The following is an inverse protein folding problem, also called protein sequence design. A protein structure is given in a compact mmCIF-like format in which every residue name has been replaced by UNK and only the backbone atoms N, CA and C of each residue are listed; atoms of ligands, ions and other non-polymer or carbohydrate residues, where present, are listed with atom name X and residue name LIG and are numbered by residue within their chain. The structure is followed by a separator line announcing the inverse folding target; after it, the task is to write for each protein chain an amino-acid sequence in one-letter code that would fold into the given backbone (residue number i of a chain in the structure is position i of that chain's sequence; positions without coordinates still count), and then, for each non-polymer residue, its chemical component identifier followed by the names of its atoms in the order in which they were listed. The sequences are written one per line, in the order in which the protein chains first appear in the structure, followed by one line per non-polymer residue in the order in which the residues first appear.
data_IF_087814168507
#
_entry.id   IF_087814168507
#
_cell.length_a   1.000
_cell.length_b   1.000
_cell.length_c   1.000
_cell.angle_alpha   90.00
_cell.angle_beta   90.00
_cell.angle_gamma   90.00
#
_symmetry.space_group_name_H-M   'P 1'
#
loop_
_entity.id
_entity.type
_entity.pdbx_description
1 polymer ?
#
# COMPACT_ATOMS: atom_id res chain seq x y z
N UNK A 1 -27.49 -2.00 3.89
CA UNK A 1 -26.39 -2.63 4.73
C UNK A 1 -25.73 -4.33 4.55
N UNK A 2 -25.08 -4.52 3.73
CA UNK A 2 -24.54 -5.36 3.89
C UNK A 2 -24.29 -6.35 4.77
N UNK A 3 -24.08 -7.85 4.60
CA UNK A 3 -23.97 -8.54 5.94
C UNK A 3 -22.81 -8.59 6.16
N UNK A 4 -21.75 -7.89 5.26
CA UNK A 4 -20.19 -7.82 5.75
C UNK A 4 -20.19 -6.22 6.61
N UNK A 5 -20.71 -5.06 6.45
CA UNK A 5 -21.00 -4.17 6.87
C UNK A 5 -21.67 -4.21 8.21
N UNK A 6 -22.92 -5.31 8.37
CA UNK A 6 -23.46 -5.52 9.42
C UNK A 6 -22.48 -5.84 10.84
N UNK A 7 -21.54 -6.68 10.02
CA UNK A 7 -20.42 -7.65 11.14
C UNK A 7 -19.45 -6.14 11.51
N UNK A 8 -19.33 -5.31 10.82
CA UNK A 8 -18.01 -4.41 11.32
C UNK A 8 -18.58 -3.13 12.04
N UNK A 9 -19.52 -3.23 11.81
CA UNK A 9 -20.47 -1.84 12.26
C UNK A 9 -20.21 -0.57 11.44
N UNK A 10 -20.03 -0.41 9.85
CA UNK A 10 -18.69 -0.07 8.77
C UNK A 10 -17.73 0.84 9.52
N UNK A 11 -17.28 0.05 9.95
CA UNK A 11 -15.52 0.87 10.60
C UNK A 11 -14.83 0.76 9.44
N UNK A 12 -13.82 1.82 9.35
CA UNK A 12 -12.88 2.20 8.75
C UNK A 12 -11.95 1.09 8.39
N UNK A 13 -11.25 0.79 9.84
CA UNK A 13 -10.27 -0.83 9.70
C UNK A 13 -11.09 -1.73 10.66
N UNK A 14 -10.62 -3.47 10.50
CA UNK A 14 -10.80 -4.19 10.88
C UNK A 14 -9.94 -4.17 12.27
N UNK A 15 -10.88 -4.51 13.59
CA UNK A 15 -10.37 -5.20 14.70
C UNK A 15 -10.70 -5.71 15.28
N UNK A 16 -10.71 -6.40 16.61
CA UNK A 16 -11.00 -7.35 17.31
C UNK A 16 -11.74 -6.90 18.37
N UNK A 17 -12.14 -6.38 18.30
CA UNK A 17 -12.48 -5.55 19.72
C UNK A 17 -13.90 -6.48 20.26
N UNK A 18 -14.97 -6.57 19.32
CA UNK A 18 -15.82 -7.70 19.55
C UNK A 18 -15.66 -8.65 18.57
N UNK A 19 -16.85 -9.98 19.20
CA UNK A 19 -17.33 -10.99 17.82
C UNK A 19 -17.13 -10.86 16.85
N UNK A 20 -18.46 -10.03 16.65
CA UNK A 20 -18.82 -9.27 14.81
C UNK A 20 -17.19 -9.04 14.27
N UNK A 21 -16.73 -8.24 14.89
CA UNK A 21 -15.69 -7.65 14.04
C UNK A 21 -14.84 -8.90 13.80
N UNK A 22 -14.03 -9.67 14.68
CA UNK A 22 -13.36 -11.39 14.92
C UNK A 22 -14.29 -11.86 13.63
N UNK A 23 -15.67 -12.38 13.42
CA UNK A 23 -15.70 -13.19 12.53
C UNK A 23 -15.41 -12.05 10.87
N UNK A 24 -15.79 -10.67 11.25
CA UNK A 24 -15.62 -9.99 10.24
C UNK A 24 -13.97 -10.32 9.50
N UNK A 25 -13.18 -9.61 10.39
CA UNK A 25 -11.45 -10.40 9.95
C UNK A 25 -11.09 -11.66 9.33
N UNK A 26 -11.66 -12.38 10.07
CA UNK A 26 -11.75 -13.89 9.57
C UNK A 26 -11.97 -14.61 8.28
N UNK A 27 -13.59 -14.11 7.93
CA UNK A 27 -13.84 -13.80 6.90
C UNK A 27 -13.20 -12.99 5.34
N UNK A 28 -12.38 -12.38 5.55
CA UNK A 28 -11.73 -11.29 5.09
C UNK A 28 -10.41 -12.04 4.69
N UNK A 29 -9.43 -12.68 5.87
CA UNK A 29 -8.63 -13.13 5.51
C UNK A 29 -8.48 -14.49 5.12
N UNK A 30 -9.61 -15.72 5.19
CA UNK A 30 -9.93 -16.30 4.77
C UNK A 30 -10.14 -16.42 2.90
N UNK A 31 -11.12 -15.10 2.78
CA UNK A 31 -11.39 -15.13 1.40
C UNK A 31 -9.86 -14.90 0.66
N UNK A 32 -8.89 -13.94 1.32
CA UNK A 32 -7.49 -13.30 0.68
C UNK A 32 -6.85 -14.46 0.57
N UNK A 33 -6.58 -15.57 1.59
CA UNK A 33 -5.72 -16.63 1.80
C UNK A 33 -5.78 -17.64 0.73
N UNK A 34 -7.04 -17.66 0.68
CA UNK A 34 -7.38 -18.78 -0.46
C UNK A 34 -7.17 -18.32 -1.96
N UNK A 35 -6.46 -17.37 -2.07
CA UNK A 35 -6.27 -16.52 -3.42
C UNK A 35 -4.75 -17.13 -4.45
N UNK A 36 -4.95 -17.78 -5.17
CA UNK A 36 -3.46 -18.41 -5.75
C UNK A 36 -2.29 -17.31 -5.35
N UNK A 37 -1.60 -17.62 -5.33
CA UNK A 37 0.04 -16.68 -4.81
C UNK A 37 -0.44 -15.70 -3.99
N UNK A 38 -0.96 -15.76 -2.92
CA UNK A 38 -1.11 -15.03 -1.64
C UNK A 38 -0.73 -15.57 -0.55
N UNK A 39 0.20 -14.96 0.23
CA UNK A 39 0.14 -15.13 1.80
C UNK A 39 -0.11 -14.27 2.48
N UNK A 40 -0.64 -14.81 3.41
CA UNK A 40 -1.01 -13.63 4.51
C UNK A 40 -0.62 -14.42 5.72
N UNK A 41 -0.09 -13.87 7.04
CA UNK A 41 0.14 -14.22 8.62
C UNK A 41 -1.32 -14.22 9.08
N UNK A 42 -1.44 -15.05 9.59
CA UNK A 42 -2.61 -15.70 10.80
C UNK A 42 -3.15 -14.53 11.62
N UNK A 43 -2.61 -13.66 11.87
CA UNK A 43 -2.60 -12.71 12.99
C UNK A 43 -3.30 -11.34 12.38
N UNK A 44 -3.32 -11.48 10.76
CA UNK A 44 -3.72 -10.52 10.31
C UNK A 44 -4.86 -10.03 10.40
N UNK A 45 -5.33 -8.76 10.23
CA UNK A 45 -6.62 -8.04 10.13
C UNK A 45 -7.26 -7.80 9.04
N UNK A 46 -7.75 -8.68 7.83
CA UNK A 46 -8.61 -8.20 6.59
C UNK A 46 -9.79 -8.23 6.86
N UNK A 47 -10.26 -6.63 5.90
CA UNK A 47 -11.62 -6.95 5.47
C UNK A 47 -12.02 -7.65 4.44
N UNK A 48 -13.25 -8.20 4.85
CA UNK A 48 -14.14 -8.97 3.22
C UNK A 48 -14.14 -8.21 2.42
N UNK A 49 -14.38 -7.01 2.50
CA UNK A 49 -14.37 -5.73 1.06
C UNK A 49 -13.29 -5.82 0.34
N UNK A 50 -12.16 -6.02 1.13
CA UNK A 50 -10.71 -5.73 0.59
C UNK A 50 -10.79 -6.62 -0.51
N UNK A 51 -10.23 -6.01 -1.55
CA UNK A 51 -9.46 -6.91 -3.02
C UNK A 51 -7.97 -6.91 -3.07
N UNK A 52 -7.54 -8.34 -2.68
CA UNK A 52 -6.80 -8.59 -2.58
C UNK A 52 -6.82 -9.64 -4.06
N UNK A 53 -5.62 -9.70 -4.88
CA UNK A 53 -5.56 -10.40 -6.14
C UNK A 53 -4.28 -10.13 -6.96
N UNK A 54 -3.06 -11.25 -6.63
CA UNK A 54 -1.73 -11.19 -7.52
C UNK A 54 -1.68 -11.28 -8.98
N UNK A 55 -3.06 -11.41 -9.60
CA UNK A 55 -2.61 -11.94 -10.93
C UNK A 55 -1.40 -12.73 -11.20
N UNK A 56 -0.79 -12.44 -12.23
CA UNK A 56 0.63 -12.78 -12.62
C UNK A 56 1.61 -12.71 -11.41
N UNK A 57 1.68 -12.22 -10.98
CA UNK A 57 2.14 -11.79 -9.30
C UNK A 57 2.49 -12.95 -8.28
N UNK A 58 2.88 -12.33 -7.06
CA UNK A 58 2.54 -12.48 -5.92
C UNK A 58 2.67 -11.65 -4.55
N UNK A 59 1.62 -12.04 -3.47
CA UNK A 59 1.17 -10.84 -2.85
C UNK A 59 1.89 -11.88 -0.99
N UNK A 60 2.16 -11.21 -0.41
CA UNK A 60 2.54 -11.38 0.74
C UNK A 60 2.24 -10.42 1.96
N UNK A 61 1.92 -10.50 2.97
CA UNK A 61 1.26 -9.27 4.33
C UNK A 61 2.26 -9.98 5.40
N UNK A 62 2.78 -9.61 5.85
CA UNK A 62 3.20 -9.70 7.10
C UNK A 62 2.39 -9.87 8.70
N UNK A 63 3.00 -10.21 9.37
CA UNK A 63 2.71 -10.76 11.45
C UNK A 63 1.73 -9.36 11.23
N UNK A 64 0.98 -8.89 11.88
CA UNK A 64 -0.29 -7.95 12.46
C UNK A 64 -0.73 -6.82 11.47
N UNK A 65 -0.53 -7.04 10.18
CA UNK A 65 -0.96 -6.22 9.73
C UNK A 65 -2.43 -6.12 9.22
N UNK A 66 -2.49 -4.91 8.88
CA UNK A 66 -4.34 -4.53 8.44
C UNK A 66 -4.35 -4.36 7.44
N UNK A 67 -5.87 -4.64 6.47
CA UNK A 67 -6.01 -4.63 5.60
C UNK A 67 -7.35 -3.66 5.40
N UNK A 68 -8.08 -2.61 5.30
CA UNK A 68 -9.21 -1.65 5.52
C UNK A 68 -10.15 -2.18 4.55
N UNK A 69 -11.19 -2.09 4.68
CA UNK A 69 -12.29 -2.29 3.59
C UNK A 69 -12.06 -1.08 2.00
N UNK A 70 -12.40 -1.71 1.32
CA UNK A 70 -12.24 -1.25 -0.15
C UNK A 70 -11.28 -0.85 -0.70
N UNK A 71 -9.91 -0.84 0.25
CA UNK A 71 -8.62 -0.87 0.12
C UNK A 71 -8.18 -2.08 -1.40
N UNK A 72 -7.40 -1.85 -2.59
CA UNK A 72 -7.03 -2.53 -3.46
C UNK A 72 -5.76 -3.34 -3.35
N UNK A 73 -5.11 -4.39 -3.41
CA UNK A 73 -3.74 -5.04 -3.45
C UNK A 73 -3.65 -5.90 -4.64
N UNK A 74 -3.03 -5.41 -5.75
CA UNK A 74 -2.60 -6.55 -6.66
C UNK A 74 -1.43 -6.51 -7.36
N UNK A 75 -1.41 -7.69 -8.12
CA UNK A 75 -0.10 -8.20 -8.70
C UNK A 75 1.03 -8.15 -7.93
N UNK A 76 2.57 -7.76 -7.93
CA UNK A 76 3.55 -8.32 -7.50
C UNK A 76 3.42 -6.91 -5.71
N UNK A 77 3.27 -7.48 -4.60
CA UNK A 77 3.25 -6.64 -3.48
C UNK A 77 3.43 -7.39 -2.24
N UNK A 78 4.39 -6.60 -1.52
CA UNK A 78 4.59 -6.80 -0.06
C UNK A 78 4.87 -6.38 0.58
N UNK A 79 4.13 -6.59 1.93
CA UNK A 79 4.00 -5.52 2.94
C UNK A 79 4.11 -6.39 4.28
N UNK A 80 5.33 -5.58 4.74
CA UNK A 80 5.98 -5.74 6.25
C UNK A 80 4.82 -6.61 7.51
N UNK A 81 5.30 -6.22 8.45
CA UNK A 81 5.17 -6.44 9.59
C UNK A 81 4.04 -5.42 10.48
N UNK A 82 3.08 -5.11 11.03
CA UNK A 82 2.46 -4.15 11.86
C UNK A 82 2.32 -3.09 10.63
N UNK A 83 2.17 -3.60 9.82
CA UNK A 83 1.95 -2.43 8.80
C UNK A 83 -0.18 -2.16 8.55
N UNK A 84 -0.27 -1.03 8.08
CA UNK A 84 -1.77 -0.70 8.08
C UNK A 84 -2.11 0.06 6.64
N UNK A 85 -3.12 -0.66 5.90
CA UNK A 85 -3.57 0.10 4.68
C UNK A 85 -4.63 0.78 4.39
N UNK A 86 -4.95 2.05 4.77
CA UNK A 86 -6.69 2.08 5.06
C UNK A 86 -7.11 2.35 4.13
N UNK A 87 -8.84 2.45 4.26
CA UNK A 87 -9.92 2.21 3.34
C UNK A 87 -9.61 2.99 1.83
N UNK A 88 -9.78 2.20 0.94
CA UNK A 88 -9.94 3.09 -0.65
C UNK A 88 -8.32 3.37 -1.43
N UNK A 89 -7.68 2.87 -0.39
CA UNK A 89 -5.95 2.47 -0.94
C UNK A 89 -5.71 1.77 -2.10
N UNK A 90 -4.67 2.18 -2.84
CA UNK A 90 -4.75 1.17 -4.08
C UNK A 90 -3.17 1.43 -3.99
N UNK A 91 -2.88 -0.37 -4.06
CA UNK A 91 -1.32 -1.05 -4.38
C UNK A 91 -1.46 -1.78 -5.54
N UNK A 92 -0.53 -1.00 -6.78
CA UNK A 92 -0.56 -1.94 -8.53
C UNK A 92 0.82 -2.35 -8.61
N UNK A 93 1.43 -3.60 -7.74
CA UNK A 93 2.36 -4.16 -8.75
C UNK A 93 2.65 -4.79 -9.75
N UNK A 94 3.57 -4.80 -9.83
CA UNK A 94 3.85 -5.42 -11.76
C UNK A 94 4.52 -6.70 -11.30
N UNK A 95 4.89 -7.25 -12.97
CA UNK A 95 6.21 -8.52 -13.06
C UNK A 95 5.23 -9.67 -12.48
N UNK A 96 6.17 -11.12 -12.09
CA UNK A 96 6.10 -12.15 -12.06
C UNK A 96 6.85 -12.61 -10.51
N UNK A 97 6.19 -13.09 -9.80
CA UNK A 97 6.93 -14.04 -9.32
C UNK A 97 8.73 -14.39 -8.91
N UNK A 98 9.02 -13.85 -10.26
CA UNK A 98 10.47 -14.58 -10.72
C UNK A 98 11.07 -13.05 -11.25
N UNK A 99 10.12 -12.23 -11.64
CA UNK A 99 10.58 -10.80 -11.91
C UNK A 99 9.84 -9.90 -11.99
N UNK A 100 10.26 -9.56 -10.38
CA UNK A 100 9.49 -8.61 -9.28
C UNK A 100 9.75 -7.06 -9.93
N UNK A 101 10.44 -6.63 -11.31
CA UNK A 101 10.09 -4.91 -11.48
C UNK A 101 9.24 -5.09 -11.75
N UNK A 102 8.88 -3.34 -11.42
CA UNK A 102 7.54 -2.98 -11.02
C UNK A 102 6.77 -3.32 -9.81
N UNK A 103 7.69 -4.38 -8.75
CA UNK A 103 6.61 -4.41 -7.24
C UNK A 103 6.68 -3.62 -6.54
N UNK A 104 5.78 -3.44 -5.14
CA UNK A 104 5.44 -2.65 -4.00
C UNK A 104 5.97 -2.92 -3.43
N UNK A 105 6.81 -2.42 -2.46
CA UNK A 105 7.53 -3.31 -0.65
C UNK A 105 7.18 -2.27 -0.22
N UNK A 106 6.48 -2.42 0.96
CA UNK A 106 6.10 -1.61 2.08
C UNK A 106 7.13 -2.63 3.33
N UNK A 107 7.62 -1.84 3.89
CA UNK A 107 8.12 -2.47 5.04
C UNK A 107 7.52 -2.38 6.41
N UNK A 108 8.40 -2.65 7.63
CA UNK A 108 7.28 -3.06 8.72
C UNK A 108 6.83 -1.55 9.17
N UNK A 109 5.56 -1.17 10.13
CA UNK A 109 5.11 -0.61 10.91
C UNK A 109 4.79 0.70 10.13
N UNK A 110 4.72 0.62 9.25
CA UNK A 110 4.09 1.27 7.79
C UNK A 110 2.54 2.22 8.19
N UNK A 111 2.56 3.37 8.03
CA UNK A 111 0.59 3.63 7.89
C UNK A 111 0.59 4.34 6.94
N UNK A 112 -0.38 3.67 5.91
CA UNK A 112 -0.94 4.29 4.97
C UNK A 112 -2.29 4.77 5.22
N UNK A 113 -2.51 5.64 5.26
CA UNK A 113 -3.51 6.87 5.65
C UNK A 113 -4.75 6.55 4.23
N UNK A 114 -6.17 6.60 4.23
CA UNK A 114 -7.14 6.59 3.30
C UNK A 114 -6.74 7.06 1.68
N UNK A 115 -7.37 6.61 0.36
CA UNK A 115 -7.19 7.03 -0.85
C UNK A 115 -5.61 7.24 -0.65
N UNK A 116 -5.07 6.36 -0.34
CA UNK A 116 -3.63 6.84 -1.19
C UNK A 116 -3.26 5.77 -2.36
N UNK A 117 -2.82 6.10 -3.63
CA UNK A 117 -2.19 5.43 -4.83
C UNK A 117 -1.20 5.27 -4.82
N UNK A 118 -0.45 3.91 -5.58
CA UNK A 118 0.64 3.79 -5.48
C UNK A 118 0.89 2.76 -6.26
N UNK A 119 1.40 2.83 -7.38
CA UNK A 119 1.58 1.94 -8.73
C UNK A 119 2.93 1.80 -9.18
N UNK A 120 3.04 1.08 -9.34
CA UNK A 120 4.65 -0.04 -9.97
C UNK A 120 4.85 0.44 -11.17
N UNK A 121 4.03 1.09 -11.61
CA UNK A 121 4.16 1.14 -13.70
C UNK A 121 4.04 2.88 -13.99
N UNK A 122 4.42 2.95 -15.25
CA UNK A 122 3.89 3.97 -15.97
C UNK A 122 3.63 3.58 -17.45
N UNK A 123 2.76 4.10 -18.37
CA UNK A 123 2.86 4.15 -19.65
C UNK A 123 4.30 4.91 -20.20
N UNK A 124 4.40 4.33 -21.15
CA UNK A 124 5.68 4.97 -22.12
C UNK A 124 4.93 5.67 -23.53
N UNK A 125 5.39 6.54 -23.55
CA UNK A 125 5.07 8.40 -23.92
C UNK A 125 6.13 8.89 -24.90
N UNK A 126 7.04 8.48 -25.29
CA UNK A 126 8.38 8.96 -25.20
C UNK A 126 8.52 9.31 -27.13
N UNK A 127 7.34 8.65 -27.59
CA UNK A 127 6.97 8.80 -29.48
C UNK A 127 5.92 9.42 -29.71
N UNK A 128 5.99 10.89 -30.25
CA UNK A 128 4.87 11.63 -30.46
C UNK A 128 4.25 11.18 -31.38
N UNK A 129 4.78 10.24 -32.78
CA UNK A 129 3.89 9.35 -33.68
C UNK A 129 3.21 8.35 -33.44
N UNK A 130 3.38 7.82 -31.93
CA UNK A 130 2.92 6.48 -31.60
C UNK A 130 1.34 6.95 -30.87
N UNK A 131 0.46 6.20 -30.96
CA UNK A 131 -0.64 6.03 -29.65
C UNK A 131 0.30 5.80 -28.09
N UNK A 132 -0.42 6.43 -27.14
CA UNK A 132 0.07 6.08 -25.88
C UNK A 132 -0.36 4.31 -25.62
N UNK A 133 -1.16 3.90 -25.99
CA UNK A 133 -1.87 2.82 -25.20
C UNK A 133 -1.33 1.45 -26.33
N UNK A 134 -0.39 1.88 -27.39
CA UNK A 134 0.65 1.47 -28.24
C UNK A 134 2.41 1.07 -27.81
N UNK A 135 2.42 2.01 -27.32
CA UNK A 135 3.89 1.80 -26.63
C UNK A 135 4.21 1.47 -25.24
N UNK A 136 3.24 0.87 -25.00
CA UNK A 136 3.32 -0.38 -23.47
C UNK A 136 3.95 0.69 -22.28
N UNK A 137 4.97 -0.44 -21.56
CA UNK A 137 4.22 0.32 -19.91
C UNK A 137 5.82 0.21 -19.35
N UNK A 138 6.83 0.90 -18.32
CA UNK A 138 8.02 1.06 -18.20
C UNK A 138 7.32 1.07 -16.43
N UNK A 139 7.57 -0.44 -16.29
CA UNK A 139 7.88 -1.14 -15.20
C UNK A 139 8.93 -0.38 -13.82
N UNK A 140 8.66 0.11 -13.08
CA UNK A 140 9.71 0.33 -11.98
C UNK A 140 9.29 0.35 -10.51
N UNK A 141 10.40 -0.40 -9.66
CA UNK A 141 9.46 -0.97 -7.88
C UNK A 141 9.33 0.26 -7.39
N UNK A 142 8.59 0.53 -6.64
CA UNK A 142 7.90 1.46 -5.86
C UNK A 142 8.75 0.25 -4.02
N UNK A 143 9.42 1.55 -3.23
CA UNK A 143 10.07 1.17 -1.93
C UNK A 143 9.26 2.13 -1.20
N UNK A 144 8.88 1.78 0.33
CA UNK A 144 8.25 1.77 0.99
C UNK A 144 9.33 1.51 2.66
N UNK A 145 10.03 2.15 2.83
CA UNK A 145 11.03 1.70 3.94
C UNK A 145 10.22 1.57 5.62
N UNK A 146 10.78 1.09 6.23
CA UNK A 146 9.89 0.75 7.87
C UNK A 146 9.64 2.02 8.15
N UNK A 147 8.72 2.72 9.52
CA UNK A 147 8.33 3.32 10.35
C UNK A 147 7.70 4.88 9.24
N UNK A 148 7.23 4.20 8.14
CA UNK A 148 6.94 5.86 7.16
C UNK A 148 5.49 5.75 7.85
N UNK A 149 4.71 7.06 7.33
CA UNK A 149 3.71 7.33 7.80
C UNK A 149 3.35 7.96 6.37
N UNK A 150 2.29 8.02 5.64
CA UNK A 150 1.44 8.39 4.16
C UNK A 150 0.45 9.04 4.42
N UNK A 151 0.18 10.30 4.48
CA UNK A 151 -1.15 10.92 5.20
C UNK A 151 -2.14 10.73 3.86
N UNK A 152 -3.54 11.07 3.93
CA UNK A 152 -4.28 10.53 2.88
C UNK A 152 -4.41 11.22 1.72
N UNK A 153 -4.67 10.33 0.43
CA UNK A 153 -4.52 11.12 -0.84
C UNK A 153 -3.04 11.76 -1.19
N UNK A 154 -2.30 10.69 -1.09
CA UNK A 154 -0.75 10.88 -1.42
C UNK A 154 -0.88 9.87 -2.70
N UNK A 155 -0.21 10.34 -3.92
CA UNK A 155 0.31 9.43 -4.88
C UNK A 155 1.46 9.60 -4.89
N UNK A 156 2.24 8.03 -4.75
CA UNK A 156 3.39 8.11 -5.20
C UNK A 156 3.32 7.23 -6.78
N UNK A 157 4.58 7.75 -7.79
CA UNK A 157 4.59 7.05 -8.96
C UNK A 157 5.90 6.25 -8.86
N UNK A 158 5.72 5.35 -9.97
CA UNK A 158 6.97 4.33 -10.18
C UNK A 158 8.22 4.91 -9.74
N UNK A 159 9.16 3.69 -9.32
CA UNK A 159 10.00 4.06 -9.31
C UNK A 159 10.72 4.61 -7.72
N UNK A 160 9.76 5.37 -7.08
CA UNK A 160 10.30 6.25 -6.02
C UNK A 160 10.22 4.97 -4.17
N UNK A 161 11.74 5.22 -3.85
CA UNK A 161 11.63 4.81 -2.62
C UNK A 161 11.56 5.95 -1.41
N UNK A 162 10.97 5.77 -0.96
CA UNK A 162 10.26 6.39 0.63
C UNK A 162 11.49 6.23 1.66
N UNK A 163 12.41 6.73 2.13
CA UNK A 163 13.25 6.31 3.04
C UNK A 163 12.30 6.08 4.36
N UNK A 164 12.98 5.49 5.57
CA UNK A 164 12.45 5.18 7.02
C UNK A 164 12.75 6.52 7.63
N UNK A 165 11.71 6.05 8.27
CA UNK A 165 10.76 7.18 9.41
C UNK A 165 10.28 8.38 8.76
N UNK A 166 9.92 8.15 7.55
CA UNK A 166 9.85 9.88 6.37
C UNK A 166 8.06 9.85 7.20
N UNK A 167 7.73 10.81 6.46
CA UNK A 167 6.26 11.43 6.55
C UNK A 167 6.08 12.23 5.22
N UNK A 168 4.88 11.58 4.93
CA UNK A 168 4.48 12.27 3.82
C UNK A 168 3.16 12.67 3.81
N UNK A 169 2.72 14.30 3.64
CA UNK A 169 1.73 15.17 3.95
C UNK A 169 0.89 14.85 2.97
N UNK A 170 -0.69 14.98 3.43
CA UNK A 170 -1.90 14.71 2.96
C UNK A 170 -1.81 15.66 1.19
N UNK A 171 -2.24 14.47 0.15
CA UNK A 171 -2.07 15.02 -0.94
C UNK A 171 -1.00 15.46 -1.68
N UNK A 172 -0.18 14.99 -0.99
CA UNK A 172 1.63 15.31 -1.85
C UNK A 172 1.32 14.30 -3.16
N UNK A 173 2.04 14.53 -4.00
CA UNK A 173 2.71 13.65 -5.18
C UNK A 173 4.00 13.67 -5.18
N UNK A 174 4.04 12.12 -4.76
CA UNK A 174 5.64 12.12 -4.76
C UNK A 174 6.67 11.46 -6.16
N UNK A 175 7.32 12.41 -6.61
CA UNK A 175 7.78 11.98 -7.83
C UNK A 175 9.03 11.71 -7.87
N UNK A 176 10.05 11.54 -6.66
CA UNK A 176 11.21 11.28 -6.31
C UNK A 176 11.68 10.67 -5.05
N UNK A 177 12.29 9.80 -4.85
CA UNK A 177 13.03 9.77 -3.93
C UNK A 177 13.37 10.26 -2.59
N UNK A 178 12.60 9.79 -1.10
CA UNK A 178 12.45 10.74 -0.19
C UNK A 178 13.29 10.08 0.51
N UNK A 179 14.17 11.07 0.95
CA UNK A 179 15.63 11.27 2.39
C UNK A 179 14.84 10.38 3.79
N UNK A 180 15.60 9.60 4.45
CA UNK A 180 15.16 9.17 5.55
C UNK A 180 15.08 10.09 6.79
N UNK A 181 13.57 9.89 7.60
CA UNK A 181 13.56 10.57 8.60
C UNK A 181 13.25 12.67 8.13
N UNK A 182 12.69 12.32 7.10
CA UNK A 182 12.08 13.46 6.21
C UNK A 182 10.69 13.61 6.46
N UNK A 183 9.83 15.17 6.55
CA UNK A 183 8.94 15.28 5.94
C UNK A 183 8.81 16.34 4.60
N UNK A 184 7.76 15.23 3.63
CA UNK A 184 7.95 15.82 2.18
C UNK A 184 6.48 16.30 2.20
N UNK A 185 5.52 17.15 1.59
CA UNK A 185 4.92 17.73 1.11
C UNK A 185 4.79 18.59 -0.28
N UNK A 186 3.20 18.53 -0.69
CA UNK A 186 2.92 19.46 -2.20
C UNK A 186 3.30 18.59 -3.04
N UNK A 187 2.79 19.23 -4.93
CA UNK A 187 2.72 18.82 -5.90
C UNK A 187 3.56 19.27 -6.89
N UNK A 188 4.49 19.09 -7.43
CA UNK A 188 5.42 17.82 -6.69
C UNK A 188 6.23 18.26 -5.14
N UNK A 189 6.01 16.60 -4.33
CA UNK A 189 6.62 16.68 -3.24
C UNK A 189 7.98 17.44 -3.09
N UNK A 190 8.03 18.00 -1.61
CA UNK A 190 9.23 18.61 -1.65
C UNK A 190 9.54 18.32 0.02
N UNK A 191 11.10 18.29 0.27
CA UNK A 191 11.27 17.87 1.59
C UNK A 191 11.22 19.22 2.01
N UNK A 192 10.18 19.23 3.70
CA UNK A 192 9.68 20.70 4.04
C UNK A 192 10.63 20.93 5.45
N UNK A 193 10.79 19.35 5.98
CA UNK A 193 11.86 19.50 6.90
C UNK A 193 12.10 18.15 7.34
N UNK A 194 12.94 17.79 8.21
CA UNK A 194 13.61 16.68 8.66
C UNK A 194 13.05 16.54 10.23
N UNK A 195 12.75 15.13 10.45
CA UNK A 195 12.28 14.65 12.13
C UNK A 195 13.10 14.72 12.47
N UNK A 196 13.47 15.72 13.77
CA UNK A 196 14.71 15.87 14.66
C UNK A 196 14.58 14.67 15.59
N UNK A 197 15.72 13.52 15.83
CA UNK A 197 15.52 12.73 16.71
C UNK A 197 15.68 13.90 18.26
N UNK A 198 14.65 14.04 19.09
CA UNK A 198 15.20 14.94 20.20
C UNK A 198 16.34 14.34 20.71
N UNK A 199 17.76 14.99 20.53
CA UNK A 199 18.43 14.66 21.60
C UNK A 199 17.91 15.09 23.09
N UNK A 200 17.81 13.75 23.73
CA UNK A 200 17.84 13.98 25.15
C UNK A 200 18.94 14.56 25.43
N UNK A 201 19.37 15.96 26.03
CA UNK A 201 20.22 16.33 26.85
C UNK A 201 20.32 15.64 27.94
#
# INVERSE_FOLDING_TARGET
MSFTEWLDDGMSMPTKAGFRHRLSARIGYCRAAKRKNVTIDKSCLVSPEARINARSGSITIGEGSTVAPYAVVQGNVTIGKGSSLQAYSILVGYGTPEDRVGEIRIGNDVRIASHVMIIGADHRFDDPEKPIAKQGVLRRSVVIEDDVWIAGRVNIIAGVTIGRGSVVAAGAVVTKDVPPYSVVAGVPARVIKMRKGEKTE
#
